data_IF_445838811369
#
_entry.id   IF_445838811369
#
_cell.length_a   1.000
_cell.length_b   1.000
_cell.length_c   1.000
_cell.angle_alpha   90.00
_cell.angle_beta   90.00
_cell.angle_gamma   90.00
#
_symmetry.space_group_name_H-M   'P 1'
#
loop_
_entity.id
_entity.type
_entity.pdbx_description
1 polymer ?
#
# COMPACT_ATOMS: atom_id res chain seq x y z
N UNK A 1 -3.83 12.31 -7.48
CA UNK A 1 -4.30 11.46 -8.87
C UNK A 1 -3.28 11.53 -9.28
N UNK A 2 -2.92 9.93 -9.71
CA UNK A 2 -2.34 9.51 -10.99
C UNK A 2 -1.62 10.21 -11.39
N UNK A 3 -0.52 8.94 -12.67
CA UNK A 3 -0.37 8.03 -12.61
C UNK A 3 0.68 7.55 -13.33
N UNK A 4 1.99 6.76 -13.72
CA UNK A 4 2.46 6.47 -14.64
C UNK A 4 3.77 5.61 -13.96
N UNK A 5 4.03 4.46 -13.39
CA UNK A 5 4.28 3.29 -14.63
C UNK A 5 5.56 3.42 -14.89
N UNK A 6 6.93 2.91 -14.23
CA UNK A 6 8.03 2.39 -14.59
C UNK A 6 7.83 1.01 -15.41
N UNK A 7 8.23 0.67 -16.45
CA UNK A 7 8.15 -1.30 -16.79
C UNK A 7 9.34 -1.78 -17.18
N UNK A 8 9.29 -2.99 -16.49
CA UNK A 8 10.14 -3.73 -16.46
C UNK A 8 10.57 -4.23 -18.14
N UNK A 9 11.97 -4.41 -18.20
CA UNK A 9 11.65 -5.86 -19.55
C UNK A 9 13.01 -6.35 -18.67
N UNK A 10 12.27 -8.11 -18.79
CA UNK A 10 12.71 -9.28 -18.28
C UNK A 10 13.85 -9.54 -19.18
N UNK A 11 14.54 -10.65 -18.74
CA UNK A 11 14.83 -11.70 -19.71
C UNK A 11 16.80 -11.19 -20.20
N UNK A 12 17.62 -12.03 -19.16
CA UNK A 12 19.15 -12.01 -19.61
C UNK A 12 19.72 -12.88 -19.12
N UNK A 13 19.62 -14.39 -19.62
CA UNK A 13 20.03 -15.56 -19.09
C UNK A 13 21.98 -15.00 -19.41
N UNK A 14 22.79 -14.45 -18.16
CA UNK A 14 23.96 -13.98 -18.51
C UNK A 14 24.77 -15.61 -19.12
N UNK A 15 24.93 -15.77 -20.39
CA UNK A 15 26.51 -16.79 -20.16
C UNK A 15 27.71 -16.13 -19.22
N UNK A 16 28.02 -16.80 -18.08
CA UNK A 16 29.42 -16.50 -18.15
C UNK A 16 30.54 -16.88 -18.80
N UNK A 17 30.93 -15.74 -19.88
CA UNK A 17 32.27 -16.64 -19.96
C UNK A 17 33.22 -17.05 -19.10
N UNK A 18 33.49 -18.20 -19.30
CA UNK A 18 34.68 -18.31 -18.38
C UNK A 18 35.74 -18.13 -19.24
N UNK A 19 36.60 -17.35 -18.53
CA UNK A 19 37.94 -16.91 -19.13
C UNK A 19 39.42 -17.63 -17.72
N UNK A 20 39.69 -18.19 -18.96
CA UNK A 20 41.05 -19.66 -18.10
C UNK A 20 42.36 -18.36 -18.31
N UNK A 21 43.10 -17.66 -17.88
CA UNK A 21 44.28 -17.42 -17.44
C UNK A 21 45.56 -18.13 -17.28
N UNK A 22 46.15 -18.53 -17.75
CA UNK A 22 47.59 -19.64 -16.78
C UNK A 22 48.49 -18.72 -17.63
N UNK A 23 49.37 -17.95 -16.30
CA UNK A 23 50.85 -17.67 -16.59
C UNK A 23 51.58 -19.14 -16.94
N UNK A 24 52.57 -18.93 -17.90
CA UNK A 24 53.48 -20.05 -18.36
C UNK A 24 54.43 -20.74 -17.18
N UNK A 25 54.32 -21.61 -16.90
CA UNK A 25 55.22 -22.19 -16.10
C UNK A 25 56.66 -22.83 -16.49
N UNK A 26 57.77 -22.38 -16.57
CA UNK A 26 58.55 -23.40 -17.37
C UNK A 26 58.66 -24.77 -16.83
N UNK A 27 59.01 -25.36 -17.76
CA UNK A 27 59.16 -27.05 -17.44
C UNK A 27 60.09 -27.17 -16.86
N UNK A 28 60.77 -27.78 -15.47
CA UNK A 28 62.09 -27.84 -15.90
C UNK A 28 62.73 -28.99 -16.40
N UNK A 29 63.40 -28.41 -17.39
CA UNK A 29 64.50 -29.69 -18.31
C UNK A 29 65.29 -29.85 -17.94
N UNK A 30 64.71 -31.06 -16.96
CA UNK A 30 65.92 -32.25 -16.57
C UNK A 30 66.70 -32.72 -17.66
N UNK A 31 67.37 -32.33 -18.99
CA UNK A 31 68.00 -32.67 -19.53
C UNK A 31 69.33 -32.86 -18.93
N UNK A 32 69.56 -33.87 -18.51
CA UNK A 32 70.61 -34.50 -18.55
C UNK A 32 71.71 -34.28 -19.99
N UNK A 33 72.36 -34.01 -19.67
CA UNK A 33 73.74 -34.06 -20.61
C UNK A 33 74.73 -34.38 -20.47
N UNK A 34 75.21 -35.54 -21.04
CA UNK A 34 76.20 -35.95 -21.33
C UNK A 34 77.36 -35.77 -20.42
N UNK A 35 77.17 -37.22 -19.68
CA UNK A 35 78.40 -38.36 -20.29
C UNK A 35 77.99 -39.78 -19.21
N UNK A 36 78.07 -40.86 -19.48
CA UNK A 36 77.83 -42.34 -18.75
C UNK A 36 76.92 -43.03 -19.73
N UNK A 37 77.01 -42.97 -20.90
CA UNK A 37 76.75 -44.29 -21.80
C UNK A 37 77.72 -45.04 -21.25
N UNK A 38 77.85 -46.06 -20.47
CA UNK A 38 78.33 -47.51 -20.92
C UNK A 38 77.76 -48.35 -19.75
N UNK A 39 76.91 -49.17 -20.16
CA UNK A 39 76.30 -50.31 -19.58
C UNK A 39 74.88 -50.37 -19.16
N UNK A 40 73.91 -50.62 -19.92
CA UNK A 40 72.87 -51.12 -19.46
C UNK A 40 72.13 -51.60 -20.25
N UNK A 41 71.90 -53.00 -20.73
CA UNK A 41 70.66 -53.25 -21.62
C UNK A 41 69.39 -52.85 -22.06
N UNK A 42 68.92 -53.35 -23.08
CA UNK A 42 67.41 -52.83 -23.30
C UNK A 42 66.38 -53.70 -22.33
N UNK A 43 66.07 -52.68 -21.25
CA UNK A 43 64.74 -52.94 -20.61
C UNK A 43 63.70 -52.99 -21.23
N UNK A 44 62.40 -53.53 -21.38
CA UNK A 44 61.58 -53.76 -22.26
C UNK A 44 60.21 -52.05 -21.46
N UNK A 45 60.23 -50.97 -23.01
CA UNK A 45 59.18 -50.13 -22.14
C UNK A 45 57.72 -50.68 -21.61
N UNK A 46 57.80 -50.20 -19.88
CA UNK A 46 56.69 -50.75 -19.23
C UNK A 46 55.76 -49.83 -20.12
N UNK A 47 54.59 -50.32 -20.42
CA UNK A 47 53.49 -49.62 -21.01
C UNK A 47 52.72 -49.89 -19.31
N UNK A 48 52.64 -48.61 -18.61
CA UNK A 48 51.39 -49.13 -17.61
C UNK A 48 50.19 -49.00 -18.00
N UNK A 49 49.70 -49.70 -17.21
CA UNK A 49 48.10 -49.72 -17.68
C UNK A 49 46.94 -48.58 -17.09
N UNK A 50 46.64 -47.90 -18.61
CA UNK A 50 45.57 -46.71 -18.08
C UNK A 50 44.61 -47.27 -17.23
N UNK A 51 43.95 -48.39 -16.93
CA UNK A 51 43.40 -48.77 -15.89
C UNK A 51 43.62 -48.48 -14.10
N UNK A 52 45.25 -48.35 -14.03
CA UNK A 52 45.73 -47.68 -12.67
C UNK A 52 46.28 -46.33 -12.34
N UNK A 53 46.25 -45.78 -13.98
CA UNK A 53 46.89 -44.48 -13.92
C UNK A 53 45.95 -43.30 -12.92
N UNK A 54 46.49 -42.36 -11.85
CA UNK A 54 45.19 -41.92 -11.21
C UNK A 54 45.45 -40.46 -12.22
N UNK A 55 46.28 -40.11 -13.65
CA UNK A 55 45.36 -39.01 -14.22
C UNK A 55 44.41 -39.17 -14.91
N UNK A 56 43.80 -40.67 -14.83
CA UNK A 56 42.51 -40.93 -15.77
C UNK A 56 41.72 -41.05 -15.09
N UNK A 57 40.48 -40.40 -14.89
CA UNK A 57 39.68 -40.03 -14.08
C UNK A 57 38.45 -40.76 -14.72
N UNK A 58 37.82 -42.08 -14.30
CA UNK A 58 37.02 -42.74 -14.89
C UNK A 58 36.01 -42.63 -13.76
N UNK A 59 34.94 -41.99 -14.23
CA UNK A 59 33.52 -41.45 -13.80
C UNK A 59 32.74 -40.35 -14.50
N UNK A 60 31.38 -40.11 -14.27
CA UNK A 60 31.19 -39.21 -14.83
C UNK A 60 31.44 -37.57 -14.90
N UNK A 61 31.51 -36.55 -15.43
CA UNK A 61 32.22 -35.23 -15.24
C UNK A 61 31.34 -34.19 -14.60
N UNK A 62 30.39 -34.47 -14.38
CA UNK A 62 29.16 -33.63 -13.78
C UNK A 62 28.91 -33.16 -12.41
N UNK A 63 30.11 -34.27 -11.75
CA UNK A 63 30.14 -33.85 -10.52
C UNK A 63 31.59 -33.19 -9.88
N UNK A 64 32.01 -32.45 -10.44
CA UNK A 64 33.35 -31.49 -9.78
C UNK A 64 32.85 -31.04 -8.91
N UNK A 65 33.43 -31.11 -7.52
CA UNK A 65 33.05 -30.60 -6.45
C UNK A 65 33.08 -28.96 -7.06
N UNK A 66 32.30 -28.46 -7.11
CA UNK A 66 32.83 -26.65 -7.25
C UNK A 66 33.61 -26.01 -6.02
N UNK A 67 34.65 -25.97 -5.70
CA UNK A 67 35.41 -25.37 -4.98
C UNK A 67 35.34 -25.77 -3.62
N UNK A 68 36.39 -26.47 -2.71
CA UNK A 68 36.91 -26.69 -2.15
C UNK A 68 38.02 -25.43 -1.60
N UNK A 69 38.63 -24.99 -0.67
CA UNK A 69 38.96 -23.81 0.16
C UNK A 69 40.73 -24.76 0.50
N UNK A 70 41.60 -24.33 0.21
CA UNK A 70 43.29 -25.03 0.67
C UNK A 70 42.74 -24.88 1.99
N UNK A 71 42.47 -26.04 2.86
CA UNK A 71 42.83 -26.49 4.34
C UNK A 71 41.62 -26.79 5.25
N UNK A 72 40.73 -27.67 4.84
CA UNK A 72 39.78 -28.76 5.63
C UNK A 72 40.35 -29.98 4.85
N UNK A 73 40.52 -30.86 5.23
CA UNK A 73 40.15 -32.48 5.41
C UNK A 73 38.61 -32.71 4.45
N UNK A 74 38.51 -33.84 3.30
CA UNK A 74 37.29 -33.72 2.95
C UNK A 74 36.81 -34.65 4.45
N UNK A 75 35.72 -34.41 4.39
CA UNK A 75 34.94 -35.14 5.58
C UNK A 75 34.82 -36.92 5.58
N UNK A 76 34.95 -37.45 4.47
CA UNK A 76 35.28 -38.50 3.75
C UNK A 76 36.26 -39.43 3.85
N UNK A 77 37.19 -38.42 3.99
CA UNK A 77 38.61 -39.06 4.41
C UNK A 77 38.64 -39.13 5.49
N UNK A 78 38.24 -38.03 6.72
CA UNK A 78 38.19 -38.14 7.93
C UNK A 78 37.85 -39.43 8.39
N UNK A 79 36.07 -40.23 7.89
CA UNK A 79 35.52 -40.87 8.41
C UNK A 79 36.24 -42.14 8.37
N UNK A 80 37.18 -42.29 6.80
CA UNK A 80 38.05 -43.33 6.04
C UNK A 80 39.45 -43.70 7.33
N UNK A 81 40.09 -42.50 7.56
CA UNK A 81 41.14 -42.13 8.65
C UNK A 81 40.23 -43.27 9.86
N UNK A 82 39.45 -42.15 10.15
CA UNK A 82 38.93 -43.23 11.48
C UNK A 82 38.35 -44.58 11.36
N UNK A 83 38.22 -45.18 10.15
CA UNK A 83 37.98 -46.57 10.46
C UNK A 83 39.13 -47.30 10.15
N UNK A 84 40.08 -46.30 9.58
CA UNK A 84 41.36 -47.35 9.47
C UNK A 84 42.43 -47.68 11.13
N UNK A 85 42.08 -46.20 11.60
CA UNK A 85 42.58 -46.32 13.16
C UNK A 85 41.96 -47.26 13.96
N UNK A 86 40.59 -47.23 13.67
CA UNK A 86 39.43 -48.57 14.66
C UNK A 86 39.96 -49.51 14.46
N UNK A 87 39.95 -50.00 12.88
CA UNK A 87 40.63 -51.24 12.50
C UNK A 87 42.23 -52.12 12.87
N UNK A 88 42.94 -50.68 12.96
CA UNK A 88 44.49 -51.24 13.13
C UNK A 88 44.14 -51.28 14.89
N UNK A 89 43.47 -50.91 15.87
CA UNK A 89 43.58 -50.73 17.17
C UNK A 89 42.75 -51.96 17.03
N UNK A 90 41.84 -52.29 17.04
CA UNK A 90 40.91 -54.29 16.85
C UNK A 90 41.84 -54.94 17.35
N UNK A 91 42.55 -54.74 15.39
CA UNK A 91 43.69 -55.72 15.28
C UNK A 91 45.25 -55.90 16.36
N UNK A 92 45.25 -55.41 16.99
CA UNK A 92 46.68 -54.30 18.04
C UNK A 92 45.60 -55.77 19.49
N UNK A 93 44.34 -55.39 19.44
CA UNK A 93 43.69 -55.97 20.66
C UNK A 93 43.11 -57.40 20.74
N UNK A 94 43.28 -57.93 19.13
CA UNK A 94 43.05 -58.96 19.13
C UNK A 94 44.44 -59.98 19.04
N UNK A 95 45.41 -59.34 18.80
CA UNK A 95 47.11 -60.19 18.82
C UNK A 95 47.21 -59.63 20.09
N UNK A 96 47.26 -58.94 21.15
CA UNK A 96 47.15 -59.15 22.75
C UNK A 96 46.25 -60.22 23.25
N UNK A 97 45.52 -60.50 22.70
CA UNK A 97 44.29 -61.54 23.68
C UNK A 97 45.06 -63.05 23.25
N UNK A 98 45.40 -63.26 21.85
CA UNK A 98 46.28 -64.24 20.94
C UNK A 98 47.41 -64.22 21.73
N UNK A 99 48.26 -63.46 22.61
CA UNK A 99 49.17 -63.65 22.83
C UNK A 99 49.07 -64.77 24.40
N UNK A 100 49.58 -65.97 24.25
CA UNK A 100 50.31 -67.31 25.58
C UNK A 100 50.49 -66.68 26.39
N UNK A 101 49.86 -66.74 27.86
CA UNK A 101 49.96 -66.20 29.22
C UNK A 101 51.12 -66.91 29.61
N UNK A 102 52.72 -67.53 29.25
CA UNK A 102 53.94 -68.37 29.23
C UNK A 102 54.21 -66.78 29.16
N UNK A 103 55.23 -66.86 30.01
CA UNK A 103 56.24 -66.27 29.93
C UNK A 103 57.61 -66.52 29.09
N UNK A 104 57.77 -65.13 28.86
CA UNK A 104 58.76 -64.59 27.72
C UNK A 104 60.09 -65.69 27.56
N UNK A 105 60.83 -66.66 26.46
CA UNK A 105 61.33 -67.39 26.50
C UNK A 105 62.95 -66.68 27.08
N UNK A 106 63.88 -67.30 27.68
CA UNK A 106 65.09 -66.76 28.11
C UNK A 106 65.88 -66.83 26.89
N UNK A 107 66.74 -65.48 26.79
CA UNK A 107 67.62 -64.71 25.67
C UNK A 107 68.52 -65.87 25.53
N UNK A 108 68.53 -66.51 24.00
CA UNK A 108 68.91 -67.79 23.26
C UNK A 108 67.87 -69.05 23.62
N UNK A 109 66.86 -68.92 23.76
CA UNK A 109 66.15 -70.27 23.37
C UNK A 109 65.23 -70.13 22.80
N UNK A 110 64.52 -71.03 22.32
CA UNK A 110 63.16 -70.73 21.49
C UNK A 110 62.45 -71.64 21.73
N UNK A 111 60.94 -71.54 22.09
CA UNK A 111 59.80 -72.41 22.89
C UNK A 111 59.85 -73.64 21.83
N UNK A 112 59.69 -74.56 21.77
CA UNK A 112 59.09 -75.92 20.90
C UNK A 112 57.97 -76.37 21.13
N UNK A 113 57.08 -76.41 20.71
CA UNK A 113 55.65 -77.44 20.90
C UNK A 113 56.54 -78.75 21.17
N UNK A 114 55.87 -79.03 22.60
CA UNK A 114 55.81 -80.37 22.71
C UNK A 114 54.31 -81.25 22.46
N UNK A 115 54.20 -82.40 22.21
CA UNK A 115 52.64 -83.23 22.39
C UNK A 115 52.74 -83.13 23.59
N UNK A 116 51.60 -82.45 23.92
CA UNK A 116 50.83 -82.76 25.23
C UNK A 116 49.22 -83.24 25.11
N UNK A 117 48.92 -83.48 24.20
CA UNK A 117 47.93 -84.43 23.89
C UNK A 117 48.11 -85.77 24.91
N UNK A 118 46.73 -86.73 25.14
CA UNK A 118 46.43 -87.71 25.75
C UNK A 118 46.65 -88.49 25.03
N UNK A 119 47.92 -89.23 24.81
CA UNK A 119 48.34 -90.63 24.17
C UNK A 119 48.20 -91.73 25.29
N UNK A 120 47.33 -92.19 25.26
CA UNK A 120 47.69 -94.07 25.98
C UNK A 120 47.33 -95.40 25.33
N UNK A 121 47.95 -95.78 25.38
CA UNK A 121 48.83 -97.02 25.19
C UNK A 121 47.92 -98.24 26.24
N UNK A 122 46.85 -99.25 25.47
CA UNK A 122 46.42 -100.13 26.64
C UNK A 122 47.16 -101.76 26.88
N UNK A 123 47.77 -101.43 28.14
CA UNK A 123 47.82 -102.79 28.87
C UNK A 123 47.47 -103.92 28.58
N UNK A 124 47.64 -105.18 27.75
CA UNK A 124 46.19 -106.11 28.06
C UNK A 124 46.76 -107.25 28.92
N UNK A 125 47.19 -107.51 29.72
CA UNK A 125 47.84 -108.13 31.23
C UNK A 125 47.08 -108.42 32.08
N UNK A 126 46.39 -109.44 32.91
CA UNK A 126 45.84 -109.31 33.55
C UNK A 126 46.43 -109.86 34.80
N UNK A 127 46.39 -109.30 36.22
CA UNK A 127 46.72 -109.59 37.35
C UNK A 127 45.86 -110.73 38.05
N UNK A 128 46.47 -111.31 38.52
CA UNK A 128 46.07 -112.65 39.80
C UNK A 128 45.39 -112.36 40.54
N UNK A 129 43.90 -112.82 41.30
CA UNK A 129 43.30 -112.50 42.59
C UNK A 129 43.78 -114.02 43.24
N UNK A 130 43.86 -113.95 45.05
CA UNK A 130 43.84 -114.84 45.49
C UNK A 130 43.09 -114.38 46.63
N UNK A 131 42.06 -115.13 47.40
CA UNK A 131 41.01 -114.88 48.08
C UNK A 131 41.83 -115.79 49.24
N UNK A 132 41.78 -115.20 50.60
CA UNK A 132 41.72 -115.80 52.14
C UNK A 132 40.86 -115.87 53.10
N UNK A 133 40.33 -116.43 53.97
CA UNK A 133 39.23 -116.87 54.60
C UNK A 133 40.04 -117.24 56.12
N UNK A 134 39.84 -116.87 56.99
CA UNK A 134 39.73 -117.49 58.49
C UNK A 134 38.70 -117.27 59.54
N UNK A 135 38.57 -118.36 60.07
CA UNK A 135 37.14 -118.26 61.04
C UNK A 135 37.47 -118.82 62.08
N UNK A 136 36.54 -117.85 63.61
CA UNK A 136 36.54 -118.67 65.13
C UNK A 136 37.80 -118.16 66.31
N UNK A 137 36.88 -117.55 67.14
CA UNK A 137 37.11 -118.30 68.15
C UNK A 137 35.88 -117.18 69.01
N UNK A 138 35.14 -117.58 70.32
CA UNK A 138 33.91 -117.25 70.61
C UNK A 138 34.63 -116.31 72.32
N UNK A 139 34.95 -115.04 72.16
CA UNK A 139 35.24 -113.99 73.44
C UNK A 139 34.02 -113.83 74.51
N UNK A 140 34.66 -114.47 75.70
CA UNK A 140 33.99 -114.09 76.93
C UNK A 140 34.21 -112.30 77.56
N UNK A 141 32.84 -111.74 77.50
CA UNK A 141 33.45 -110.07 77.77
C UNK A 141 34.58 -109.61 78.81
N UNK A 142 35.40 -108.79 78.61
CA UNK A 142 36.49 -108.32 79.56
C UNK A 142 35.54 -107.05 80.15
N UNK A 143 35.87 -106.60 81.12
CA UNK A 143 35.01 -105.01 81.67
C UNK A 143 35.92 -104.02 81.18
N UNK A 144 34.88 -103.38 80.69
CA UNK A 144 35.83 -101.95 79.48
C UNK A 144 36.37 -101.78 80.20
N UNK A 145 38.01 -101.39 79.23
CA UNK A 145 39.00 -100.24 80.14
C UNK A 145 39.06 -99.02 80.28
N UNK A 146 39.18 -98.39 81.33
CA UNK A 146 38.68 -96.96 81.66
C UNK A 146 39.49 -95.81 80.32
N UNK A 147 38.39 -95.23 79.91
CA UNK A 147 39.06 -94.45 78.74
C UNK A 147 40.43 -93.05 79.07
N UNK A 148 41.29 -93.66 78.54
CA UNK A 148 42.67 -92.44 78.60
C UNK A 148 42.13 -91.19 78.02
N UNK A 149 42.03 -90.35 78.40
CA UNK A 149 42.53 -88.78 78.60
C UNK A 149 43.32 -88.44 78.38
N UNK A 150 44.91 -87.95 77.42
CA UNK A 150 45.73 -87.63 77.37
C UNK A 150 46.05 -86.21 78.08
N UNK A 151 46.72 -85.78 78.71
CA UNK A 151 46.95 -84.30 79.45
C UNK A 151 47.26 -83.71 77.72
N UNK A 152 46.75 -82.23 78.07
CA UNK A 152 46.78 -81.66 76.96
C UNK A 152 48.23 -81.36 76.79
N UNK A 153 49.42 -81.68 76.13
CA UNK A 153 50.70 -81.40 75.63
C UNK A 153 50.25 -79.80 75.07
N UNK A 154 51.02 -78.80 75.20
CA UNK A 154 50.74 -77.44 74.43
C UNK A 154 50.92 -76.21 75.47
N UNK A 155 51.45 -75.09 75.02
CA UNK A 155 51.10 -74.06 75.19
C UNK A 155 50.35 -72.97 74.40
N UNK A 156 49.07 -72.87 75.38
CA UNK A 156 48.06 -72.19 74.76
C UNK A 156 48.61 -70.77 74.80
N UNK A 157 48.55 -70.21 73.07
CA UNK A 157 48.72 -68.99 72.84
C UNK A 157 47.88 -67.79 72.10
N UNK A 158 47.12 -67.15 72.69
CA UNK A 158 46.38 -65.78 71.89
C UNK A 158 47.30 -65.31 71.39
N UNK A 159 46.89 -64.58 70.42
CA UNK A 159 47.09 -63.44 69.81
C UNK A 159 46.15 -62.86 68.98
N UNK A 160 45.94 -61.27 69.92
CA UNK A 160 44.77 -60.50 69.50
C UNK A 160 45.37 -59.40 68.69
N UNK A 161 44.32 -58.58 67.40
CA UNK A 161 45.24 -57.68 67.08
C UNK A 161 44.46 -56.77 67.61
N UNK A 162 44.73 -55.66 68.76
CA UNK A 162 43.93 -54.10 69.37
C UNK A 162 43.12 -53.19 67.93
N UNK A 163 42.25 -52.54 68.53
CA UNK A 163 41.79 -51.28 67.65
C UNK A 163 43.22 -50.12 66.92
N UNK A 164 43.22 -49.97 66.18
CA UNK A 164 44.57 -49.28 65.42
C UNK A 164 45.86 -49.96 64.88
N UNK A 165 46.01 -51.27 65.42
CA UNK A 165 46.90 -51.54 64.85
C UNK A 165 47.85 -52.34 63.78
N UNK A 166 46.36 -51.98 62.69
CA UNK A 166 46.43 -52.39 61.30
C UNK A 166 45.99 -50.78 60.45
N UNK A 167 46.04 -49.99 61.37
CA UNK A 167 45.44 -48.14 60.39
C UNK A 167 46.75 -47.81 59.53
N UNK A 168 46.24 -47.89 58.24
CA UNK A 168 47.13 -47.58 57.42
C UNK A 168 46.31 -45.90 57.01
N UNK A 169 47.31 -44.67 57.25
CA UNK A 169 46.69 -43.07 57.18
C UNK A 169 46.27 -43.30 55.76
N UNK A 170 47.98 -43.60 54.83
CA UNK A 170 47.27 -43.06 53.38
C UNK A 170 46.51 -44.09 52.75
N UNK A 171 46.32 -44.98 53.02
CA UNK A 171 44.91 -45.34 52.59
C UNK A 171 43.75 -45.18 52.94
N UNK A 172 43.72 -44.87 54.11
CA UNK A 172 41.88 -44.11 54.59
C UNK A 172 41.93 -43.43 54.15
N UNK A 173 42.86 -42.09 54.14
CA UNK A 173 42.60 -40.75 53.88
C UNK A 173 42.27 -40.48 52.38
N UNK A 174 43.01 -41.61 51.35
CA UNK A 174 42.70 -41.11 49.92
C UNK A 174 40.65 -40.84 49.76
N UNK A 175 39.86 -41.67 49.84
CA UNK A 175 38.22 -41.37 49.59
C UNK A 175 38.06 -40.24 50.13
N UNK A 176 38.38 -39.58 51.35
CA UNK A 176 38.45 -38.89 51.81
C UNK A 176 39.11 -37.34 51.09
N UNK A 177 40.08 -37.42 50.72
CA UNK A 177 40.48 -36.22 49.52
C UNK A 177 40.05 -36.55 48.76
N UNK A 178 39.57 -37.51 47.75
CA UNK A 178 39.29 -37.53 46.29
C UNK A 178 37.88 -37.16 46.24
N UNK A 179 37.07 -37.40 47.77
CA UNK A 179 35.81 -36.18 47.64
C UNK A 179 35.96 -34.61 47.67
N UNK A 180 36.60 -34.78 48.62
CA UNK A 180 37.38 -33.10 49.18
C UNK A 180 37.72 -32.42 48.03
N UNK A 181 38.76 -32.93 46.89
CA UNK A 181 39.13 -32.40 45.64
C UNK A 181 38.06 -32.08 44.53
N UNK A 182 37.50 -33.54 44.53
CA UNK A 182 36.21 -34.00 43.48
C UNK A 182 35.01 -32.65 43.54
N UNK A 183 35.10 -32.29 45.02
CA UNK A 183 33.90 -31.35 44.91
C UNK A 183 34.31 -29.66 44.87
N UNK A 184 35.69 -29.77 45.87
CA UNK A 184 35.65 -28.13 45.25
C UNK A 184 36.11 -28.17 43.82
N UNK A 185 36.52 -29.09 43.24
CA UNK A 185 37.00 -28.71 41.57
C UNK A 185 35.57 -28.67 41.33
N UNK A 186 34.52 -29.61 41.37
CA UNK A 186 33.02 -29.56 40.51
C UNK A 186 32.30 -27.78 40.85
N UNK A 187 32.36 -27.68 42.35
CA UNK A 187 32.03 -26.59 42.84
C UNK A 187 32.45 -25.33 42.27
N UNK A 188 33.79 -25.30 42.14
CA UNK A 188 34.32 -23.96 41.29
C UNK A 188 34.45 -23.96 40.09
N UNK A 189 34.11 -25.29 39.31
CA UNK A 189 33.87 -25.31 37.89
C UNK A 189 32.50 -24.92 37.40
N UNK A 190 31.22 -25.02 38.14
CA UNK A 190 29.59 -24.51 38.30
C UNK A 190 29.79 -23.18 38.59
N UNK A 191 30.68 -22.54 39.38
CA UNK A 191 30.60 -20.89 39.74
C UNK A 191 31.12 -20.49 38.90
N UNK A 192 32.21 -20.89 37.94
CA UNK A 192 32.83 -19.99 36.82
C UNK A 192 31.78 -20.23 35.73
N UNK A 193 31.49 -21.24 35.34
CA UNK A 193 30.25 -21.21 34.65
C UNK A 193 29.37 -20.35 34.36
N UNK A 194 28.25 -20.56 35.58
CA UNK A 194 27.42 -19.65 35.85
C UNK A 194 27.93 -18.04 35.66
N UNK A 195 28.99 -17.89 36.36
CA UNK A 195 29.62 -15.70 36.31
C UNK A 195 29.07 -15.67 34.91
N UNK A 196 30.10 -16.60 33.88
CA UNK A 196 30.40 -16.29 32.26
C UNK A 196 29.09 -16.20 31.86
N UNK A 197 28.19 -17.20 32.13
CA UNK A 197 26.59 -17.45 31.50
C UNK A 197 25.84 -15.86 31.85
N UNK A 198 26.11 -15.36 33.09
CA UNK A 198 25.48 -13.98 33.38
C UNK A 198 25.95 -12.58 33.25
N UNK A 199 27.60 -13.03 32.60
CA UNK A 199 28.29 -11.54 31.97
C UNK A 199 27.51 -11.90 31.07
N UNK A 200 27.32 -12.90 30.30
CA UNK A 200 26.89 -13.02 28.27
C UNK A 200 25.53 -12.53 28.65
N UNK A 201 24.65 -12.97 29.56
CA UNK A 201 23.36 -12.40 29.63
C UNK A 201 23.04 -10.75 30.11
N UNK A 202 24.20 -10.79 30.71
CA UNK A 202 24.02 -8.86 30.90
C UNK A 202 24.31 -8.26 29.71
N UNK A 203 25.80 -8.43 28.84
CA UNK A 203 26.44 -7.92 27.81
C UNK A 203 25.06 -8.38 26.89
N UNK A 204 24.19 -9.00 26.76
CA UNK A 204 23.32 -9.16 25.43
C UNK A 204 22.30 -8.33 25.68
N UNK A 205 21.92 -8.19 27.45
CA UNK A 205 20.74 -7.31 28.07
C UNK A 205 20.86 -5.67 27.21
N UNK A 206 22.48 -5.58 27.52
CA UNK A 206 22.71 -4.28 27.37
C UNK A 206 23.04 -3.92 26.24
N UNK A 207 23.34 -4.69 25.29
CA UNK A 207 23.36 -4.38 24.09
C UNK A 207 21.52 -4.12 22.93
N UNK A 208 20.89 -4.92 23.37
CA UNK A 208 19.40 -4.89 23.06
C UNK A 208 19.05 -3.29 23.55
N UNK A 209 18.91 -3.07 25.25
CA UNK A 209 18.67 -1.96 25.68
C UNK A 209 19.88 -0.61 24.60
N UNK A 210 20.03 -0.79 24.31
CA UNK A 210 20.98 0.20 23.66
C UNK A 210 20.53 0.66 22.20
N UNK A 211 20.22 -0.26 21.11
CA UNK A 211 19.30 -0.83 20.16
C UNK A 211 17.77 -0.08 20.78
N UNK A 212 17.36 -0.72 21.42
CA UNK A 212 15.59 -0.40 21.62
C UNK A 212 16.08 1.03 21.70
N UNK A 213 16.86 1.84 23.04
CA UNK A 213 16.78 3.09 22.94
C UNK A 213 17.18 4.15 21.29
N UNK A 214 18.24 3.66 20.66
CA UNK A 214 18.27 4.19 19.22
C UNK A 214 16.92 3.80 18.48
N UNK A 215 16.24 2.91 18.34
CA UNK A 215 14.93 2.44 17.56
C UNK A 215 14.04 3.73 18.37
N UNK A 216 13.77 3.50 19.34
CA UNK A 216 12.31 4.65 19.96
C UNK A 216 12.92 5.97 19.76
N UNK A 217 14.01 6.38 19.87
CA UNK A 217 14.60 7.98 19.58
C UNK A 217 14.15 7.73 17.83
N UNK A 218 14.72 7.20 16.99
CA UNK A 218 14.38 7.15 15.48
C UNK A 218 12.91 7.11 15.25
N UNK A 219 12.13 6.44 16.28
CA UNK A 219 10.66 6.49 16.06
C UNK A 219 9.75 7.71 16.33
N UNK A 220 10.92 8.53 17.71
CA UNK A 220 10.03 9.75 17.68
C UNK A 220 10.39 10.86 16.84
N UNK A 221 11.76 10.46 15.95
CA UNK A 221 11.76 11.68 15.15
C UNK A 221 11.36 11.51 13.93
N UNK A 222 10.92 10.12 13.68
CA UNK A 222 9.83 10.23 12.48
C UNK A 222 8.19 10.30 12.45
N UNK A 223 8.16 9.96 13.79
CA UNK A 223 6.77 10.44 14.12
C UNK A 223 6.34 12.22 14.16
N UNK A 224 7.41 12.88 14.91
CA UNK A 224 7.08 14.12 15.00
C UNK A 224 7.46 14.98 13.16
N UNK A 225 8.27 14.79 12.38
CA UNK A 225 8.36 14.43 11.07
C UNK A 225 7.21 14.70 10.60
N UNK A 226 6.72 13.15 10.62
CA UNK A 226 5.28 13.12 9.81
C UNK A 226 3.90 14.36 10.31
N UNK A 227 3.60 14.48 11.50
CA UNK A 227 3.26 14.98 12.42
C UNK A 227 3.32 16.86 11.36
N UNK A 228 4.13 17.23 11.11
CA UNK A 228 4.58 18.19 10.13
C UNK A 228 4.03 18.18 9.19
N UNK A 229 4.62 16.96 8.48
CA UNK A 229 3.96 17.02 7.02
C UNK A 229 2.45 16.97 6.87
N UNK A 230 1.63 16.03 8.00
CA UNK A 230 0.28 16.15 7.95
C UNK A 230 -0.29 17.15 8.07
N UNK A 231 0.31 18.00 9.13
CA UNK A 231 -0.46 19.49 9.24
C UNK A 231 -0.37 20.09 8.44
N UNK A 232 0.76 20.20 7.59
CA UNK A 232 0.94 20.81 6.70
C UNK A 232 0.33 20.33 5.44
N UNK A 233 -0.02 19.00 5.12
CA UNK A 233 -0.89 18.93 4.16
C UNK A 233 -1.80 19.12 4.02
N UNK A 234 -2.65 18.86 5.86
CA UNK A 234 -4.15 19.37 5.80
C UNK A 234 -4.45 21.30 5.24
N UNK A 235 -3.90 21.43 5.87
CA UNK A 235 -3.27 22.89 5.37
C UNK A 235 -3.68 23.29 3.73
N UNK A 236 -2.61 22.48 3.58
CA UNK A 236 -2.33 22.76 1.57
C UNK A 236 -3.78 22.49 1.19
N UNK A 237 -4.93 21.23 1.81
CA UNK A 237 -5.76 20.82 0.80
C UNK A 237 -7.10 21.49 1.58
N UNK A 238 -6.98 22.21 2.40
CA UNK A 238 -8.07 23.46 3.55
C UNK A 238 -7.83 24.43 2.43
N UNK A 239 -6.84 25.06 2.02
CA UNK A 239 -6.51 26.22 0.99
C UNK A 239 -7.20 25.76 -0.50
N UNK A 240 -6.60 24.65 -0.92
CA UNK A 240 -7.23 24.08 -2.24
C UNK A 240 -8.42 24.25 -2.30
N UNK A 241 -8.85 23.54 -1.11
CA UNK A 241 -10.95 23.01 -1.34
C UNK A 241 -11.52 24.49 -1.04
N UNK A 242 -11.05 25.74 -0.61
CA UNK A 242 -11.79 27.11 -0.07
C UNK A 242 -11.46 27.67 -1.99
N UNK A 243 -10.44 27.62 -2.62
CA UNK A 243 -9.50 27.84 -3.56
C UNK A 243 -10.96 27.30 -4.73
N UNK A 244 -11.24 25.77 -4.57
CA UNK A 244 -11.97 25.35 -5.63
C UNK A 244 -13.73 25.51 -5.28
N UNK A 245 -14.10 25.87 -3.90
CA UNK A 245 -15.14 26.42 -3.77
C UNK A 245 -15.51 27.75 -4.21
N UNK A 246 -14.90 28.82 -4.31
CA UNK A 246 -14.88 29.92 -4.61
C UNK A 246 -15.40 29.89 -6.15
N UNK A 247 -14.07 29.13 -6.67
CA UNK A 247 -14.44 29.14 -8.18
C UNK A 247 -15.45 28.81 -8.40
N UNK A 248 -15.84 27.36 -7.91
CA UNK A 248 -17.23 26.99 -8.46
C UNK A 248 -18.40 28.01 -8.02
N UNK A 249 -18.48 28.45 -6.91
CA UNK A 249 -19.63 29.97 -7.11
C UNK A 249 -19.49 30.99 -7.93
N UNK A 250 -17.89 31.43 -8.19
CA UNK A 250 -17.84 32.44 -9.15
C UNK A 250 -18.24 31.98 -10.92
N UNK A 251 -18.09 30.54 -10.87
CA UNK A 251 -18.36 29.88 -11.96
C UNK A 251 -20.10 29.61 -12.56
N UNK A 252 -20.84 29.71 -11.18
CA UNK A 252 -22.56 29.99 -11.24
C UNK A 252 -22.80 30.93 -11.30
N UNK A 253 -22.03 31.89 -10.85
CA UNK A 253 -22.57 33.41 -10.74
C UNK A 253 -21.91 33.93 -12.67
N UNK A 254 -21.09 33.39 -13.28
CA UNK A 254 -20.76 34.19 -14.24
C UNK A 254 -21.93 33.40 -15.56
N UNK A 255 -21.76 31.73 -15.00
CA UNK A 255 -22.92 30.97 -15.89
C UNK A 255 -24.66 31.77 -15.82
N UNK A 256 -24.90 31.90 -14.27
CA UNK A 256 -26.56 32.55 -14.46
C UNK A 256 -26.20 33.90 -14.78
N UNK A 257 -25.41 34.83 -14.83
CA UNK A 257 -25.46 36.09 -15.34
C UNK A 257 -25.58 35.32 -16.83
N UNK A 258 -24.44 34.79 -17.75
CA UNK A 258 -24.60 34.99 -19.02
C UNK A 258 -25.94 34.36 -19.44
N UNK A 259 -26.54 33.09 -18.64
CA UNK A 259 -27.93 32.78 -19.21
C UNK A 259 -29.26 33.52 -19.10
N UNK A 260 -29.11 34.62 -18.07
CA UNK A 260 -29.95 35.53 -17.59
C UNK A 260 -30.11 36.42 -19.51
N UNK A 261 -28.88 37.05 -19.26
CA UNK A 261 -27.94 38.20 -20.30
C UNK A 261 -29.10 37.13 -21.88
N UNK A 262 -28.80 36.13 -22.11
CA UNK A 262 -29.25 35.33 -23.10
C UNK A 262 -30.62 35.07 -22.89
N UNK A 263 -31.21 35.19 -21.92
CA UNK A 263 -32.93 34.72 -21.97
C UNK A 263 -33.77 35.79 -22.37
N UNK A 264 -32.76 37.14 -21.41
CA UNK A 264 -33.54 38.52 -21.62
C UNK A 264 -33.15 39.00 -22.89
N UNK A 265 -32.70 38.68 -23.43
CA UNK A 265 -32.35 39.17 -25.01
C UNK A 265 -32.99 38.98 -26.32
N UNK A 266 -33.22 37.53 -26.15
CA UNK A 266 -34.77 36.99 -26.39
C UNK A 266 -35.83 36.93 -26.36
N UNK A 267 -36.47 37.44 -24.58
CA UNK A 267 -37.44 37.43 -24.53
C UNK A 267 -37.88 38.93 -24.82
N UNK A 268 -37.45 39.39 -24.74
CA UNK A 268 -37.68 41.23 -24.17
C UNK A 268 -38.43 41.42 -26.37
N UNK A 269 -37.67 41.46 -27.15
CA UNK A 269 -38.06 41.35 -28.19
C UNK A 269 -39.36 40.56 -28.54
N UNK A 270 -39.70 39.61 -28.13
CA UNK A 270 -40.69 38.98 -28.76
C UNK A 270 -41.93 39.22 -27.39
N UNK A 271 -41.76 39.57 -26.02
CA UNK A 271 -42.37 40.35 -25.38
C UNK A 271 -43.09 41.80 -26.04
N UNK A 272 -41.99 42.46 -26.27
CA UNK A 272 -42.43 44.19 -27.38
C UNK A 272 -43.03 43.78 -28.17
N UNK A 273 -42.78 42.69 -29.66
CA UNK A 273 -43.73 42.23 -30.81
C UNK A 273 -44.94 41.99 -30.28
N UNK A 274 -45.45 40.58 -29.14
CA UNK A 274 -46.13 40.23 -28.61
C UNK A 274 -47.09 41.26 -28.37
N UNK A 275 -46.91 42.80 -27.74
CA UNK A 275 -47.53 43.58 -26.91
C UNK A 275 -47.71 44.78 -28.00
N UNK A 276 -46.72 45.11 -29.23
CA UNK A 276 -47.04 45.69 -30.27
C UNK A 276 -48.30 44.98 -31.48
N UNK A 277 -47.97 43.93 -31.56
CA UNK A 277 -49.39 42.87 -32.38
C UNK A 277 -50.80 42.96 -31.40
N UNK A 278 -50.60 43.25 -30.10
CA UNK A 278 -51.78 43.01 -28.86
C UNK A 278 -52.20 44.10 -29.03
N UNK A 279 -51.95 45.56 -30.14
CA UNK A 279 -52.16 46.62 -29.95
C UNK A 279 -51.99 47.92 -28.97
N UNK A 280 -51.11 47.45 -27.55
CA UNK A 280 -50.48 48.18 -26.54
C UNK A 280 -49.81 49.37 -26.70
N UNK A 281 -49.20 48.84 -27.70
CA UNK A 281 -48.01 50.52 -28.21
C UNK A 281 -48.81 51.15 -29.27
N UNK A 282 -49.82 52.53 -29.26
CA UNK A 282 -49.77 52.71 -30.39
C UNK A 282 -49.08 54.34 -30.65
N UNK A 283 -49.10 54.38 -31.61
CA UNK A 283 -48.79 56.04 -32.44
C UNK A 283 -49.19 57.23 -31.95
N UNK A 284 -49.08 58.05 -31.10
CA UNK A 284 -49.56 58.80 -30.34
C UNK A 284 -50.09 59.78 -31.19
N UNK A 285 -49.68 59.66 -31.97
CA UNK A 285 -50.35 61.44 -33.59
C UNK A 285 -51.52 60.18 -34.24
N UNK A 286 -51.12 59.25 -34.43
CA UNK A 286 -52.62 58.48 -34.61
C UNK A 286 -53.55 58.22 -33.88
N UNK A 287 -53.26 58.08 -32.41
CA UNK A 287 -54.43 58.20 -32.11
C UNK A 287 -55.18 59.43 -31.58
N UNK A 288 -54.21 60.76 -31.49
CA UNK A 288 -54.77 61.58 -31.53
C UNK A 288 -55.18 62.16 -32.79
N UNK A 289 -55.24 61.64 -33.88
CA UNK A 289 -56.13 62.05 -35.04
C UNK A 289 -57.39 61.42 -35.04
N UNK A 290 -57.39 59.53 -34.61
CA UNK A 290 -58.96 59.09 -34.54
C UNK A 290 -59.69 59.42 -33.21
N UNK A 291 -59.06 59.65 -32.11
CA UNK A 291 -59.91 60.66 -30.88
C UNK A 291 -59.95 61.97 -30.91
N UNK A 292 -59.31 62.77 -31.33
CA UNK A 292 -59.40 63.98 -31.45
C UNK A 292 -60.25 64.70 -32.41
N UNK A 293 -59.07 64.07 -34.17
CA UNK A 293 -59.69 65.09 -35.37
C UNK A 293 -60.54 64.61 -35.88
N UNK A 294 -60.26 63.58 -35.93
CA UNK A 294 -61.47 62.53 -36.99
C UNK A 294 -63.07 63.10 -36.22
N UNK A 295 -63.37 62.84 -34.70
CA UNK A 295 -65.12 63.17 -34.41
C UNK A 295 -65.23 64.82 -34.83
N UNK A 296 -63.92 65.57 -34.23
CA UNK A 296 -64.21 66.90 -34.80
C UNK A 296 -64.71 67.32 -36.21
N UNK A 297 -63.80 66.56 -37.24
CA UNK A 297 -63.81 67.12 -38.38
C UNK A 297 -65.48 66.65 -38.60
N UNK A 298 -65.55 65.65 -38.07
CA UNK A 298 -67.28 64.41 -38.33
C UNK A 298 -68.34 65.76 -37.99
N UNK A 299 -68.25 66.05 -36.99
CA UNK A 299 -68.88 67.01 -35.97
C UNK A 299 -68.95 68.28 -36.78
N UNK A 300 -68.16 69.07 -37.30
CA UNK A 300 -67.90 70.23 -38.07
C UNK A 300 -68.42 69.91 -39.68
N UNK A 301 -68.54 68.69 -40.03
CA UNK A 301 -69.45 68.59 -41.00
C UNK A 301 -70.61 68.20 -40.81
N UNK A 302 -71.18 67.79 -39.79
CA UNK A 302 -72.70 67.14 -39.27
C UNK A 302 -73.16 68.98 -39.36
N UNK A 303 -72.24 69.90 -38.17
CA UNK A 303 -73.20 71.52 -38.65
C UNK A 303 -73.70 71.88 -39.69
N UNK A 304 -72.15 71.63 -40.81
CA UNK A 304 -72.21 72.07 -42.46
C UNK A 304 -73.91 71.92 -43.40
N UNK A 305 -74.16 70.50 -42.15
CA UNK A 305 -75.29 69.55 -42.84
C UNK A 305 -76.10 70.32 -42.24
N UNK A 306 -76.50 70.20 -41.09
CA UNK A 306 -77.51 70.92 -40.11
C UNK A 306 -77.82 72.37 -40.89
N UNK A 307 -76.66 73.31 -40.87
CA UNK A 307 -76.90 74.48 -41.61
C UNK A 307 -77.98 74.90 -43.29
N UNK A 308 -77.19 73.52 -43.75
CA UNK A 308 -77.53 73.38 -45.29
C UNK A 308 -79.09 72.90 -44.90
N UNK A 309 -79.69 71.80 -43.66
CA UNK A 309 -81.00 71.86 -43.64
C UNK A 309 -81.79 72.98 -43.29
N UNK A 310 -81.25 73.85 -42.16
CA UNK A 310 -82.36 74.61 -41.84
C UNK A 310 -82.18 75.58 -43.19
N UNK A 311 -80.99 76.29 -43.91
CA UNK A 311 -81.35 76.68 -45.16
C UNK A 311 -82.18 75.83 -46.28
N UNK A 312 -82.25 74.50 -46.17
CA UNK A 312 -83.62 73.96 -47.19
C UNK A 312 -84.76 73.98 -46.84
N UNK A 313 -84.82 74.33 -45.28
CA UNK A 313 -86.18 74.11 -44.73
C UNK A 313 -86.91 75.32 -44.56
N UNK A 314 -86.13 76.80 -44.61
CA UNK A 314 -86.58 78.04 -44.28
C UNK A 314 -86.62 78.20 -46.03
N UNK A 315 -85.86 77.73 -46.80
CA UNK A 315 -86.27 78.45 -48.15
C UNK A 315 -87.24 77.71 -48.56
N UNK A 316 -87.73 76.30 -48.29
CA UNK A 316 -89.29 75.77 -48.28
C UNK A 316 -90.75 76.17 -47.08
N UNK A 317 -89.93 76.50 -46.53
CA UNK A 317 -91.23 77.55 -45.62
C UNK A 317 -91.24 79.08 -46.53
N UNK A 318 -90.56 79.85 -47.03
CA UNK A 318 -90.38 81.09 -47.77
C UNK A 318 -90.97 80.57 -48.84
N UNK A 319 -91.03 79.37 -49.53
CA UNK A 319 -92.06 79.16 -51.00
C UNK A 319 -93.15 78.88 -50.58
N UNK A 320 -93.28 77.87 -49.31
CA UNK A 320 -94.93 78.15 -48.88
C UNK A 320 -95.55 79.06 -48.37
N UNK A 321 -94.97 80.14 -47.92
CA UNK A 321 -95.16 81.52 -47.88
C UNK A 321 -96.04 81.71 -49.00
N UNK A 322 -95.21 82.32 -49.93
CA UNK A 322 -95.16 82.87 -51.02
C UNK A 322 -96.10 81.86 -51.88
N UNK A 323 -96.20 80.60 -52.03
CA UNK A 323 -97.35 80.36 -52.61
C UNK A 323 -98.66 80.24 -51.71
N UNK A 324 -98.88 80.51 -50.70
CA UNK A 324 -100.12 80.99 -49.13
C UNK A 324 -100.56 82.29 -50.01
N UNK A 325 -99.58 83.55 -49.91
CA UNK A 325 -99.83 84.26 -50.34
C UNK A 325 -100.68 85.01 -51.67
N UNK A 326 -99.88 84.05 -52.42
CA UNK A 326 -100.53 83.97 -54.16
C UNK A 326 -101.89 83.29 -53.72
N UNK A 327 -102.34 82.20 -53.27
CA UNK A 327 -103.41 81.73 -53.16
C UNK A 327 -104.66 82.57 -52.52
N UNK A 328 -104.16 83.11 -51.55
CA UNK A 328 -105.41 84.41 -51.04
C UNK A 328 -105.30 85.17 -51.98
N UNK A 329 -104.61 85.88 -52.48
CA UNK A 329 -104.65 86.62 -53.61
C UNK A 329 -105.23 86.49 -54.61
N UNK A 330 -105.84 85.66 -54.71
CA UNK A 330 -106.74 84.73 -55.90
C UNK A 330 -108.06 84.73 -54.80
N UNK A 331 -108.02 84.19 -53.94
CA UNK A 331 -109.37 84.15 -53.01
C UNK A 331 -109.49 85.27 -52.81
N UNK A 332 -108.82 86.75 -52.50
CA UNK A 332 -109.39 88.04 -52.36
C UNK A 332 -109.64 88.69 -53.78
N UNK A 333 -109.20 88.50 -54.71
CA UNK A 333 -109.95 88.86 -56.28
C UNK A 333 -110.89 87.96 -56.33
N UNK A 334 -111.42 86.47 -55.80
CA UNK A 334 -112.84 86.11 -56.52
C UNK A 334 -113.93 87.26 -54.76
N UNK A 335 -113.36 87.53 -53.55
CA UNK A 335 -114.13 88.01 -52.88
C UNK A 335 -114.31 89.63 -52.92
N UNK A 336 -113.45 90.14 -53.79
CA UNK A 336 -113.87 91.44 -54.19
C UNK A 336 -114.19 91.71 -55.33
N UNK A 337 -115.60 91.44 -55.53
CA UNK A 337 -117.05 91.85 -56.18
C UNK A 337 -117.91 92.91 -55.32
N UNK A 338 -117.91 94.21 -56.03
CA UNK A 338 -118.99 95.33 -55.85
C UNK A 338 -119.16 95.72 -54.60
N UNK A 339 -118.81 96.90 -54.51
CA UNK A 339 -118.59 97.90 -53.58
C UNK A 339 -118.78 99.41 -53.69
N UNK A 340 -119.04 100.35 -54.81
CA UNK A 340 -118.95 101.83 -54.84
C UNK A 340 -118.41 103.08 -53.69
N UNK A 341 -117.72 104.08 -54.73
CA UNK A 341 -117.71 105.21 -54.57
C UNK A 341 -118.68 106.17 -53.25
N UNK A 342 -118.02 106.97 -52.61
CA UNK A 342 -117.93 108.26 -53.20
C UNK A 342 -116.74 109.51 -52.26
N UNK A 343 -116.57 110.76 -52.69
CA UNK A 343 -115.88 112.11 -52.32
C UNK A 343 -115.11 112.22 -52.13
N UNK A 344 -113.60 113.20 -52.90
CA UNK A 344 -113.81 114.54 -53.01
C UNK A 344 -112.76 114.86 -51.62
N UNK A 345 -111.79 115.07 -51.83
CA UNK A 345 -111.04 117.00 -51.82
C UNK A 345 -110.45 117.40 -50.69
N UNK A 346 -109.00 118.35 -51.46
CA UNK A 346 -108.16 119.21 -50.63
C UNK A 346 -107.52 118.82 -49.40
N UNK A 347 -105.95 118.75 -49.92
CA UNK A 347 -105.25 119.83 -50.33
C UNK A 347 -103.88 119.91 -49.09
N UNK A 348 -102.40 120.28 -49.94
CA UNK A 348 -101.65 120.17 -49.18
C UNK A 348 -100.97 121.48 -47.98
N UNK A 349 -99.84 121.63 -47.78
CA UNK A 349 -97.98 120.97 -48.63
C UNK A 349 -97.64 120.29 -47.39
N UNK A 350 -96.56 119.95 -48.06
CA UNK A 350 -95.54 119.44 -47.83
C UNK A 350 -94.19 119.36 -46.23
N UNK A 351 -94.07 118.72 -45.95
CA UNK A 351 -92.62 118.35 -44.81
C UNK A 351 -92.26 117.60 -45.02
N UNK A 352 -90.99 116.63 -45.20
CA UNK A 352 -90.13 115.63 -45.31
C UNK A 352 -89.01 116.11 -44.18
N UNK A 353 -88.88 115.53 -42.66
CA UNK A 353 -88.18 115.90 -42.03
C UNK A 353 -87.27 115.13 -42.23
N UNK A 354 -86.41 115.89 -41.36
CA UNK A 354 -85.26 114.85 -40.60
C UNK A 354 -84.41 113.28 -39.93
N UNK A 355 -83.13 113.17 -40.34
CA UNK A 355 -82.83 112.36 -39.66
C UNK A 355 -81.22 112.44 -38.61
N UNK A 356 -81.08 112.88 -37.59
CA UNK A 356 -79.49 113.55 -37.12
C UNK A 356 -79.04 111.94 -36.14
N UNK A 357 -77.69 111.67 -36.41
CA UNK A 357 -76.87 112.32 -35.33
C UNK A 357 -76.20 110.83 -34.64
N UNK A 358 -75.20 110.83 -34.53
CA UNK A 358 -74.35 110.71 -33.39
C UNK A 358 -74.85 108.87 -32.88
N UNK A 359 -73.92 107.79 -32.28
CA UNK A 359 -72.21 108.26 -32.10
C UNK A 359 -71.90 106.73 -31.30
N UNK A 360 -70.68 106.13 -31.32
CA UNK A 360 -70.20 105.62 -29.92
C UNK A 360 -69.66 104.07 -30.59
N UNK A 361 -68.01 103.41 -30.51
CA UNK A 361 -67.10 103.41 -29.72
C UNK A 361 -66.81 102.48 -29.00
N UNK A 362 -66.00 101.25 -29.29
CA UNK A 362 -64.96 100.43 -28.95
C UNK A 362 -65.58 99.28 -27.66
N UNK A 363 -64.62 98.26 -27.04
CA UNK A 363 -63.57 97.60 -27.04
C UNK A 363 -62.99 96.63 -27.75
N UNK A 364 -61.49 96.41 -28.14
CA UNK A 364 -60.58 95.98 -27.98
C UNK A 364 -60.09 94.42 -27.59
N UNK A 365 -59.51 93.60 -27.89
CA UNK A 365 -58.69 93.18 -26.76
C UNK A 365 -57.26 92.41 -28.11
N UNK A 366 -55.83 92.70 -27.78
CA UNK A 366 -54.79 92.29 -28.15
C UNK A 366 -54.36 90.94 -27.85
N UNK A 367 -54.08 90.31 -28.79
CA UNK A 367 -52.78 88.54 -28.05
C UNK A 367 -52.10 88.77 -29.13
N UNK A 368 -50.63 89.62 -28.48
CA UNK A 368 -49.62 89.18 -28.46
C UNK A 368 -49.08 88.07 -28.09
N UNK A 369 -48.22 87.06 -28.84
CA UNK A 369 -47.69 85.77 -28.01
C UNK A 369 -46.29 86.13 -28.84
N UNK A 370 -45.60 86.09 -27.84
CA UNK A 370 -43.93 86.23 -27.22
C UNK A 370 -43.47 85.01 -27.06
N UNK A 371 -42.97 84.00 -27.94
CA UNK A 371 -42.14 82.25 -27.28
C UNK A 371 -40.75 83.09 -27.47
N UNK A 372 -40.29 83.28 -26.14
CA UNK A 372 -38.61 83.40 -25.72
C UNK A 372 -37.90 82.83 -24.69
N UNK A 373 -36.84 81.84 -25.16
CA UNK A 373 -36.57 80.83 -24.12
C UNK A 373 -36.66 79.60 -23.98
N UNK A 374 -36.04 78.54 -23.34
CA UNK A 374 -34.48 78.42 -23.53
C UNK A 374 -34.09 76.86 -23.80
N UNK A 375 -32.87 76.95 -24.35
CA UNK A 375 -32.33 75.50 -24.38
C UNK A 375 -31.52 75.33 -23.02
N UNK A 376 -32.05 74.21 -22.79
CA UNK A 376 -30.79 73.30 -21.16
C UNK A 376 -30.36 72.19 -21.81
N UNK A 377 -29.22 71.97 -22.08
CA UNK A 377 -27.87 71.09 -22.13
C UNK A 377 -27.51 70.64 -20.69
N UNK A 378 -27.05 69.51 -20.63
CA UNK A 378 -26.17 69.01 -19.77
C UNK A 378 -26.48 69.13 -17.95
N UNK A 379 -26.80 68.42 -17.46
CA UNK A 379 -25.68 67.65 -15.93
C UNK A 379 -26.30 66.55 -15.21
N UNK A 380 -25.22 66.04 -14.92
CA UNK A 380 -25.21 64.74 -13.60
C UNK A 380 -26.32 64.72 -12.63
N UNK A 381 -27.06 63.80 -13.01
CA UNK A 381 -26.07 61.97 -11.69
C UNK A 381 -26.22 60.40 -12.69
#
# INVERSE_FOLDING_TARGET
MASTLDRSPGAGTGHRTYTYTSRPRAVPCQRRRYRDILLQEDEPLHYGNIMYDRRVVRGNTYALPIGQLPGQPDPLELQRQQQAKRRALARKRAQQQLRPRTPEPVEGRKHVDVQTELYLEEIADRVIEVDMECQTDAFLDRPPTPLFIPAKTGKDVATQILEGELFDFDLEVKPMLEVLVGKTIEQSLLEVMEEEELATLRSNQYAYEEIRNIELAEVQRLEEQERRHREEKERRKQQQWDIVHKHNETALKISARAFAQRYLADLLPSVFDSLRDSGYFYDPIERDIEVGFLPWLMNEVEKTMEFNMVGRTVLDMLIREVVEKRLNAYEHKEDQDLSLIPEDGFGGPGAMRDSPVECTHFPIYCVTISFKLHSNLLSHE
#
